data_IF_445991175783
#
_entry.id   IF_445991175783
#
_cell.length_a   1.000
_cell.length_b   1.000
_cell.length_c   1.000
_cell.angle_alpha   90.00
_cell.angle_beta   90.00
_cell.angle_gamma   90.00
#
_symmetry.space_group_name_H-M   'P 1'
#
loop_
_entity.id
_entity.type
_entity.pdbx_description
1 polymer ?
#
# COMPACT_ATOMS: atom_id res chain seq x y z
N UNK A 1 -27.30 20.83 15.92
CA UNK A 1 -26.74 21.15 14.32
C UNK A 1 -25.91 19.85 14.14
N UNK A 2 -26.56 18.74 13.62
CA UNK A 2 -25.69 17.89 13.25
C UNK A 2 -25.32 18.10 11.77
N UNK A 3 -23.84 18.56 11.54
CA UNK A 3 -23.52 18.55 10.32
C UNK A 3 -23.14 17.20 9.93
N UNK A 4 -23.99 16.50 8.59
CA UNK A 4 -23.55 15.03 8.17
C UNK A 4 -22.00 15.37 7.63
N UNK A 5 -20.99 14.33 8.46
CA UNK A 5 -19.37 14.07 8.23
C UNK A 5 -19.67 13.40 7.01
N UNK A 6 -19.84 13.34 5.58
CA UNK A 6 -19.93 12.64 4.35
C UNK A 6 -18.75 11.77 4.47
N UNK A 7 -18.17 10.74 5.65
CA UNK A 7 -17.48 10.28 5.08
C UNK A 7 -16.72 9.88 3.90
N UNK A 8 -15.60 10.56 3.14
CA UNK A 8 -14.55 10.28 1.82
C UNK A 8 -13.55 9.12 2.64
N UNK A 9 -13.85 7.87 1.91
CA UNK A 9 -12.27 7.46 1.64
C UNK A 9 -10.82 7.80 1.06
N UNK A 10 -11.28 8.88 0.09
CA UNK A 10 -10.55 9.46 -0.52
C UNK A 10 -9.63 10.80 0.20
N UNK A 11 -10.98 11.30 0.89
CA UNK A 11 -10.28 12.21 1.89
C UNK A 11 -9.40 11.45 3.31
N UNK A 12 -9.91 10.92 3.49
CA UNK A 12 -9.42 10.06 4.82
C UNK A 12 -8.00 9.22 4.55
N UNK A 13 -7.67 8.77 3.06
CA UNK A 13 -6.45 8.27 2.72
C UNK A 13 -5.35 9.33 2.74
N UNK A 14 -6.06 10.50 1.78
CA UNK A 14 -5.05 11.98 1.87
C UNK A 14 -4.69 11.88 2.76
N UNK A 15 -5.47 12.55 3.77
CA UNK A 15 -5.55 12.90 5.39
C UNK A 15 -4.25 11.80 5.92
N UNK A 16 -4.28 10.86 5.88
CA UNK A 16 -3.84 9.77 7.02
C UNK A 16 -2.34 9.24 6.36
N UNK A 17 -2.31 9.64 5.26
CA UNK A 17 -0.99 9.53 4.37
C UNK A 17 -0.01 10.35 5.19
N UNK A 18 0.30 11.65 5.64
CA UNK A 18 0.74 12.16 6.71
C UNK A 18 1.12 11.68 8.17
N UNK A 19 -0.03 11.03 8.53
CA UNK A 19 0.41 10.16 9.72
C UNK A 19 1.36 8.87 9.51
N UNK A 20 0.65 8.08 8.38
CA UNK A 20 1.57 6.81 7.79
C UNK A 20 2.97 7.60 7.47
N UNK A 21 3.35 8.33 7.48
CA UNK A 21 4.77 8.93 6.72
C UNK A 21 5.55 8.95 8.04
N UNK A 22 4.99 9.61 9.38
CA UNK A 22 5.55 9.54 10.49
C UNK A 22 5.71 8.13 11.58
N UNK A 23 4.75 7.26 11.03
CA UNK A 23 4.47 5.87 11.81
C UNK A 23 5.58 5.01 11.20
N UNK A 24 6.22 5.46 10.29
CA UNK A 24 6.78 4.18 9.32
C UNK A 24 7.94 3.83 10.56
N UNK A 25 8.21 3.01 10.79
CA UNK A 25 9.39 2.27 11.08
C UNK A 25 10.76 2.31 10.35
N UNK A 26 11.52 3.66 10.84
CA UNK A 26 12.87 3.83 9.97
C UNK A 26 13.82 2.41 9.78
N UNK A 27 13.88 2.18 11.11
CA UNK A 27 14.97 0.72 10.82
C UNK A 27 14.63 -0.35 9.64
N UNK A 28 12.91 -0.57 9.85
CA UNK A 28 12.63 -1.54 9.31
C UNK A 28 12.88 -1.08 7.59
N UNK A 29 12.39 0.10 7.32
CA UNK A 29 12.80 0.49 5.89
C UNK A 29 14.25 1.01 5.49
N UNK A 30 15.21 1.31 6.62
CA UNK A 30 16.60 1.19 5.47
C UNK A 30 16.65 -0.41 5.72
N UNK A 31 16.21 -1.46 6.49
CA UNK A 31 16.74 -2.92 6.09
C UNK A 31 16.18 -3.15 4.99
N UNK A 32 15.09 -2.98 4.21
CA UNK A 32 14.07 -2.82 3.07
C UNK A 32 15.26 -2.51 1.86
N UNK A 33 15.80 -1.42 2.16
CA UNK A 33 16.06 -0.27 1.13
C UNK A 33 17.75 -1.05 0.87
N UNK A 34 18.20 -1.85 2.06
CA UNK A 34 19.35 -2.46 1.84
C UNK A 34 19.51 -3.43 1.42
N UNK A 35 18.44 -4.11 1.62
CA UNK A 35 18.42 -5.61 1.12
C UNK A 35 17.74 -5.61 -0.52
N UNK A 36 17.48 -4.37 -1.01
CA UNK A 36 16.78 -4.61 -2.85
C UNK A 36 17.70 -4.81 -3.07
N UNK A 37 17.63 -5.76 -4.57
CA UNK A 37 18.63 -6.31 -5.40
C UNK A 37 18.97 -4.68 -6.19
N UNK A 38 20.17 -4.53 -6.52
CA UNK A 38 20.02 -3.53 -7.53
C UNK A 38 19.56 -3.46 -8.99
N UNK A 39 18.53 -2.73 -9.19
CA UNK A 39 18.06 -2.48 -10.62
C UNK A 39 18.82 -1.73 -11.45
N UNK A 40 18.64 -2.27 -13.06
CA UNK A 40 19.22 -1.59 -14.69
C UNK A 40 17.91 -1.12 -14.68
N UNK A 41 18.10 -0.69 -16.13
CA UNK A 41 17.22 -0.58 -17.40
C UNK A 41 17.41 -1.69 -17.82
N UNK A 42 18.19 -2.73 -18.16
CA UNK A 42 17.67 -4.07 -18.29
C UNK A 42 17.11 -5.18 -17.69
N UNK A 43 17.75 -4.86 -16.42
CA UNK A 43 16.80 -5.52 -15.24
C UNK A 43 16.17 -4.51 -14.37
N UNK A 44 14.58 -4.29 -14.71
CA UNK A 44 13.98 -3.40 -13.33
C UNK A 44 13.55 -4.03 -12.12
N UNK A 45 13.48 -3.16 -11.19
CA UNK A 45 12.84 -4.34 -10.01
C UNK A 45 11.53 -4.33 -10.00
N UNK A 46 11.11 -5.12 -10.06
CA UNK A 46 9.48 -5.94 -10.27
C UNK A 46 8.82 -5.88 -8.92
N UNK A 47 8.17 -5.19 -8.81
CA UNK A 47 7.19 -4.41 -7.50
C UNK A 47 5.78 -4.70 -7.67
N UNK A 48 5.51 -5.90 -6.92
CA UNK A 48 3.65 -5.92 -6.71
C UNK A 48 2.76 -4.69 -5.70
N UNK A 49 2.26 -4.28 -5.48
CA UNK A 49 1.47 -3.70 -4.49
C UNK A 49 -0.11 -4.07 -4.09
N UNK A 50 -0.64 -4.63 -3.02
CA UNK A 50 -2.07 -4.76 -3.21
C UNK A 50 -2.47 -4.24 -2.19
N UNK A 51 -3.64 -3.20 -2.28
CA UNK A 51 -4.55 -2.61 -1.60
C UNK A 51 -3.86 -1.37 -2.16
N UNK A 52 -3.21 -1.08 -3.23
CA UNK A 52 -2.32 0.07 -3.29
C UNK A 52 -3.27 1.98 -2.75
N UNK A 53 -4.35 1.86 -2.97
CA UNK A 53 -5.13 3.03 -2.38
C UNK A 53 -4.88 3.92 -3.35
N UNK A 54 -4.37 5.07 -2.80
CA UNK A 54 -4.27 6.32 -3.70
C UNK A 54 -2.55 6.63 -3.93
N UNK A 55 -1.56 5.85 -4.17
CA UNK A 55 -0.26 5.54 -4.85
C UNK A 55 0.56 6.09 -3.54
N UNK A 56 -0.41 6.29 -2.62
CA UNK A 56 0.71 6.45 -1.41
C UNK A 56 2.48 5.85 -1.36
N UNK A 57 2.44 4.52 -1.35
CA UNK A 57 3.57 3.85 -1.11
C UNK A 57 4.89 4.26 -2.06
N UNK A 58 4.37 4.42 -3.67
CA UNK A 58 5.16 4.79 -4.86
C UNK A 58 5.29 5.90 -4.72
N UNK A 59 5.26 6.84 -4.23
CA UNK A 59 5.71 8.20 -3.96
C UNK A 59 6.62 8.01 -2.77
N UNK A 60 6.59 7.53 -2.19
CA UNK A 60 7.42 7.14 -0.76
C UNK A 60 8.42 6.66 -1.44
N UNK A 61 8.68 5.64 -2.32
CA UNK A 61 9.33 4.65 -2.45
C UNK A 61 10.49 5.81 -3.21
N UNK A 62 9.76 6.29 -4.22
CA UNK A 62 10.55 7.23 -5.38
C UNK A 62 11.25 8.23 -4.81
N UNK A 63 10.25 9.08 -3.91
CA UNK A 63 11.15 10.31 -2.93
C UNK A 63 12.26 9.91 -2.19
N UNK A 64 12.24 8.80 -1.84
CA UNK A 64 13.68 7.92 -0.92
C UNK A 64 14.19 7.96 -2.00
N UNK A 65 14.44 7.88 -3.08
CA UNK A 65 15.50 7.20 -4.38
C UNK A 65 15.69 5.82 -4.25
N UNK A 66 14.75 5.07 -3.65
CA UNK A 66 14.70 4.23 -3.23
C UNK A 66 14.87 3.36 -4.54
N UNK A 67 13.85 3.92 -5.67
CA UNK A 67 13.48 2.76 -7.18
C UNK A 67 14.61 3.82 -8.00
N UNK A 68 15.39 3.02 -8.32
CA UNK A 68 16.32 3.94 -9.51
C UNK A 68 15.73 2.97 -11.27
N UNK A 69 15.17 2.11 -11.52
CA UNK A 69 14.64 1.68 -12.55
C UNK A 69 13.91 0.60 -11.71
N UNK A 70 12.26 0.15 -12.13
CA UNK A 70 11.22 -0.15 -11.60
C UNK A 70 10.01 -0.43 -12.65
N UNK A 71 9.47 -1.38 -12.61
CA UNK A 71 7.87 -2.01 -13.29
C UNK A 71 7.00 -2.38 -11.85
N UNK A 72 6.01 -1.03 -11.75
CA UNK A 72 5.54 -1.19 -10.34
C UNK A 72 4.21 -1.71 -10.64
N UNK A 73 3.59 -3.30 -10.05
CA UNK A 73 2.68 -3.28 -10.16
C UNK A 73 1.21 -2.97 -9.06
N UNK A 74 0.70 -2.09 -9.28
CA UNK A 74 -0.60 -1.19 -8.57
C UNK A 74 -1.67 -2.04 -8.51
N UNK A 75 -2.41 -2.80 -7.60
CA UNK A 75 -3.65 -3.18 -7.51
C UNK A 75 -4.68 -2.68 -6.58
N UNK A 76 -5.75 -2.44 -6.91
CA UNK A 76 -7.18 -2.55 -5.61
C UNK A 76 -8.03 -2.61 -5.81
N UNK A 77 -9.23 -2.74 -5.33
CA UNK A 77 -10.59 -3.34 -5.92
C UNK A 77 -11.71 -2.37 -6.28
N UNK A 78 -11.02 -0.70 -5.69
CA UNK A 78 -11.71 0.24 -5.75
C UNK A 78 -11.34 0.88 -6.68
N UNK A 79 -11.99 1.38 -7.96
CA UNK A 79 -11.96 2.18 -9.12
C UNK A 79 -11.15 3.46 -9.10
N UNK A 80 -12.03 4.24 -8.25
CA UNK A 80 -12.03 5.39 -7.53
C UNK A 80 -10.62 5.64 -6.66
N UNK A 81 -10.13 4.77 -6.03
CA UNK A 81 -8.66 4.88 -5.63
C UNK A 81 -7.67 4.99 -6.54
N UNK A 82 -7.71 3.77 -7.66
CA UNK A 82 -6.19 3.87 -8.75
C UNK A 82 -6.72 4.94 -9.45
N UNK A 83 -7.79 5.63 -9.69
CA UNK A 83 -8.38 6.97 -10.82
C UNK A 83 -7.62 8.11 -9.68
N UNK A 84 -7.67 7.99 -8.64
CA UNK A 84 -7.12 9.58 -7.93
C UNK A 84 -5.56 8.78 -7.94
N UNK A 85 -5.05 7.57 -7.56
CA UNK A 85 -3.64 7.41 -7.68
C UNK A 85 -2.63 8.10 -8.79
N UNK A 86 -3.48 7.92 -10.10
CA UNK A 86 -2.84 7.58 -11.59
C UNK A 86 -2.35 9.12 -11.12
N UNK A 87 -4.15 10.37 -11.01
CA UNK A 87 -4.15 11.73 -11.02
C UNK A 87 -3.04 12.46 -10.15
N UNK A 88 -2.49 11.64 -9.10
CA UNK A 88 -1.47 12.38 -8.08
C UNK A 88 -0.36 11.68 -8.29
N UNK A 89 -0.29 10.79 -8.86
CA UNK A 89 1.09 10.36 -9.52
C UNK A 89 1.72 11.10 -10.49
N UNK A 90 1.07 11.03 -11.65
CA UNK A 90 1.28 12.24 -12.43
C UNK A 90 1.42 13.85 -12.13
N UNK A 91 0.74 14.22 -11.17
CA UNK A 91 1.19 15.51 -10.89
C UNK A 91 2.15 15.90 -9.98
N UNK A 92 2.41 15.08 -8.51
CA UNK A 92 3.43 14.63 -7.86
C UNK A 92 4.71 14.11 -8.56
N UNK A 93 4.89 13.68 -9.85
CA UNK A 93 5.88 13.51 -10.80
C UNK A 93 6.42 14.58 -11.35
N UNK A 94 5.57 15.40 -11.51
CA UNK A 94 5.68 16.63 -12.52
C UNK A 94 6.06 17.78 -11.57
N UNK A 95 5.84 18.22 -10.23
CA UNK A 95 6.16 18.90 -10.22
C UNK A 95 7.70 18.13 -8.74
N UNK A 96 8.19 17.21 -9.56
CA UNK A 96 9.73 17.06 -8.92
C UNK A 96 10.44 16.64 -10.08
N UNK A 97 9.87 17.38 -11.07
CA UNK A 97 11.12 17.48 -12.54
C UNK A 97 11.17 15.97 -13.30
N UNK A 98 10.23 15.53 -12.98
CA UNK A 98 9.77 14.04 -13.89
C UNK A 98 9.05 14.32 -14.98
N UNK A 99 9.55 13.89 -16.50
CA UNK A 99 8.86 13.57 -17.46
C UNK A 99 7.72 12.60 -17.08
N UNK A 100 6.80 12.63 -17.55
CA UNK A 100 5.49 11.75 -17.33
C UNK A 100 4.96 11.52 -18.68
N UNK A 101 4.85 10.65 -19.15
CA UNK A 101 3.88 9.61 -20.50
C UNK A 101 2.87 8.96 -20.10
N UNK A 102 1.75 8.67 -20.44
CA UNK A 102 1.31 7.36 -20.42
C UNK A 102 1.10 6.82 -22.10
N UNK A 103 1.21 5.72 -21.55
CA UNK A 103 1.26 4.40 -23.20
C UNK A 103 0.01 4.55 -23.65
N UNK A 104 -0.38 3.65 -24.54
CA UNK A 104 -1.83 3.20 -24.51
C UNK A 104 -2.05 2.25 -24.02
N UNK A 105 -1.68 1.43 -22.97
CA UNK A 105 -2.14 0.45 -22.63
C UNK A 105 -2.49 1.49 -20.96
N UNK A 106 -2.77 2.43 -20.95
CA UNK A 106 -2.55 3.23 -19.75
C UNK A 106 -1.99 2.82 -18.48
N UNK A 107 -0.35 2.34 -19.20
CA UNK A 107 1.11 2.28 -18.11
C UNK A 107 1.35 3.60 -18.10
N UNK A 108 1.49 4.40 -16.46
CA UNK A 108 1.79 5.32 -16.43
C UNK A 108 3.58 4.97 -16.06
N UNK A 109 4.85 5.83 -17.41
CA UNK A 109 6.08 6.03 -17.54
C UNK A 109 6.09 7.33 -16.80
N UNK A 110 7.26 7.29 -16.00
CA UNK A 110 7.85 8.47 -14.76
C UNK A 110 9.68 8.27 -15.40
N UNK A 111 10.23 9.49 -15.97
CA UNK A 111 11.60 9.55 -15.99
C UNK A 111 12.25 10.96 -16.04
N UNK A 112 13.44 10.45 -14.79
CA UNK A 112 14.56 11.52 -15.24
C UNK A 112 15.27 10.88 -14.88
N UNK A 113 16.53 11.92 -15.16
CA UNK A 113 18.24 11.28 -14.90
C UNK A 113 18.99 10.30 -13.60
N UNK A 114 18.46 9.16 -14.43
CA UNK A 114 19.39 7.95 -13.50
C UNK A 114 18.12 7.44 -13.02
N UNK A 115 16.84 7.43 -13.66
CA UNK A 115 15.53 6.88 -12.92
C UNK A 115 14.34 6.76 -13.87
N UNK A 116 14.06 5.30 -14.37
CA UNK A 116 12.78 5.24 -15.27
C UNK A 116 11.79 4.11 -14.26
N UNK A 117 10.75 4.85 -14.32
CA UNK A 117 9.78 3.94 -13.44
C UNK A 117 8.68 4.15 -14.06
N UNK A 118 7.90 2.42 -14.83
CA UNK A 118 6.38 2.43 -14.98
C UNK A 118 5.70 1.52 -14.01
N UNK A 119 4.88 2.33 -14.10
CA UNK A 119 3.65 1.87 -13.28
C UNK A 119 2.30 1.22 -14.04
N UNK A 120 1.77 0.12 -13.31
CA UNK A 120 0.79 -0.75 -14.07
C UNK A 120 -0.35 0.08 -12.84
N UNK A 121 -1.54 0.04 -13.64
CA UNK A 121 -2.38 0.11 -11.93
C UNK A 121 -3.47 -0.74 -12.33
N UNK A 122 -4.10 -1.52 -11.73
CA UNK A 122 -5.32 -2.44 -12.44
C UNK A 122 -6.73 -2.81 -10.84
N UNK A 123 -7.52 -2.20 -11.52
CA UNK A 123 -9.01 -2.87 -10.67
C UNK A 123 -9.30 -3.86 -10.26
N UNK A 124 -8.65 -4.87 -9.63
CA UNK A 124 -8.75 -6.27 -9.70
C UNK A 124 -8.93 -6.85 -8.09
N UNK A 125 -9.73 -7.96 -7.67
CA UNK A 125 -9.70 -8.38 -6.23
C UNK A 125 -8.30 -9.25 -5.89
N UNK A 126 -7.75 -8.92 -5.14
CA UNK A 126 -6.18 -9.69 -4.66
C UNK A 126 -6.36 -11.20 -5.18
N UNK A 127 -7.72 -11.80 -4.30
CA UNK A 127 -7.79 -13.55 -5.08
C UNK A 127 -7.62 -13.75 -6.17
N UNK A 128 -8.50 -12.80 -6.68
CA UNK A 128 -8.78 -13.09 -8.67
C UNK A 128 -7.20 -12.83 -9.23
N UNK A 129 -6.55 -11.64 -8.69
CA UNK A 129 -4.91 -11.75 -9.20
C UNK A 129 -4.20 -12.78 -8.94
N UNK A 130 -4.30 -13.23 -7.62
CA UNK A 130 -3.92 -13.96 -7.22
C UNK A 130 -3.41 -15.60 -8.23
N UNK A 131 -4.53 -16.08 -8.08
CA UNK A 131 -5.66 -17.15 -8.74
C UNK A 131 -4.99 -16.90 -10.93
N UNK A 132 -4.99 -15.92 -11.13
CA UNK A 132 -4.56 -15.38 -12.36
C UNK A 132 -3.14 -15.65 -12.50
N UNK A 133 -2.26 -15.07 -11.56
CA UNK A 133 -0.91 -14.87 -11.75
C UNK A 133 -0.23 -15.55 -11.60
N UNK A 134 -0.51 -16.70 -10.45
CA UNK A 134 0.47 -18.15 -9.69
C UNK A 134 1.06 -19.00 -11.18
N UNK A 135 2.67 -18.64 -11.13
CA UNK A 135 3.13 -19.55 -11.94
C UNK A 135 3.38 -18.88 -13.07
N UNK A 136 2.98 -17.18 -13.23
CA UNK A 136 3.09 -17.17 -14.80
C UNK A 136 3.96 -15.24 -14.61
N UNK A 137 3.85 -14.71 -13.35
CA UNK A 137 4.57 -13.97 -13.18
C UNK A 137 5.07 -13.90 -11.32
N UNK A 138 6.46 -13.14 -11.42
CA UNK A 138 7.08 -13.51 -10.32
C UNK A 138 7.27 -11.40 -9.67
N UNK A 139 7.53 -11.32 -8.93
CA UNK A 139 8.14 -9.89 -8.26
C UNK A 139 9.14 -10.72 -7.17
N UNK A 140 10.07 -9.09 -7.81
CA UNK A 140 11.13 -9.19 -6.22
C UNK A 140 10.96 -8.79 -4.90
N UNK A 141 9.80 -7.58 -4.92
CA UNK A 141 9.10 -7.04 -3.49
C UNK A 141 7.34 -6.56 -3.99
N UNK A 142 6.91 -7.46 -2.78
CA UNK A 142 5.48 -7.61 -2.75
C UNK A 142 5.39 -6.45 -1.44
N UNK A 143 4.40 -5.59 -1.46
CA UNK A 143 3.92 -4.60 -0.79
C UNK A 143 2.35 -4.57 -0.26
N UNK A 144 1.92 -4.34 1.25
CA UNK A 144 1.02 -4.08 1.11
C UNK A 144 0.83 -2.98 2.48
N UNK A 145 0.49 -2.18 2.38
CA UNK A 145 0.61 -0.73 3.06
C UNK A 145 -0.79 -1.32 4.10
N UNK A 146 -1.08 -1.15 5.48
CA UNK A 146 -2.06 -1.21 6.12
C UNK A 146 -3.29 -2.24 5.25
N UNK A 147 -2.67 -3.48 4.89
CA UNK A 147 -3.53 -4.41 4.15
C UNK A 147 -3.81 -6.07 4.72
N UNK A 148 -2.79 -6.23 5.62
CA UNK A 148 -3.25 -7.89 6.72
C UNK A 148 -4.40 -7.51 6.91
N UNK A 149 -4.83 -6.20 7.52
CA UNK A 149 -5.82 -6.54 8.84
C UNK A 149 -7.22 -6.37 7.53
N UNK A 150 -7.30 -6.81 6.75
CA UNK A 150 -8.24 -6.31 5.87
C UNK A 150 -8.32 -7.71 5.01
N UNK A 151 -7.76 -8.77 5.14
CA UNK A 151 -7.81 -9.90 4.65
C UNK A 151 -7.74 -11.28 5.82
N UNK A 152 -8.38 -12.38 4.88
CA UNK A 152 -8.08 -13.69 6.00
C UNK A 152 -6.59 -14.03 5.79
N UNK A 153 -5.52 -13.36 6.35
CA UNK A 153 -4.49 -13.66 6.38
C UNK A 153 -3.53 -15.18 6.29
N UNK A 154 -4.49 -16.74 6.85
CA UNK A 154 -3.96 -17.93 6.69
C UNK A 154 -4.55 -18.38 5.48
N UNK A 155 -5.38 -17.98 4.79
CA UNK A 155 -5.90 -18.11 3.43
C UNK A 155 -5.15 -17.36 2.46
N UNK A 156 -4.75 -16.53 2.38
CA UNK A 156 -4.64 -14.93 1.41
C UNK A 156 -2.87 -15.19 1.72
N UNK A 157 -2.20 -15.35 2.89
CA UNK A 157 -0.63 -14.97 2.78
C UNK A 157 0.23 -15.94 1.80
N UNK A 158 -0.22 -17.20 1.98
CA UNK A 158 0.64 -18.53 1.91
C UNK A 158 0.36 -17.84 -0.11
N UNK A 159 -0.72 -17.69 -0.47
CA UNK A 159 -0.93 -16.85 -1.93
C UNK A 159 -0.19 -15.76 -2.39
N UNK A 160 0.09 -14.88 -1.72
CA UNK A 160 0.48 -13.93 -1.60
C UNK A 160 2.73 -14.16 -1.81
N UNK A 161 3.30 -14.53 -0.96
CA UNK A 161 4.06 -15.89 -0.94
C UNK A 161 4.72 -16.22 -2.10
N UNK A 162 3.72 -16.89 -3.01
CA UNK A 162 3.97 -18.34 -4.05
C UNK A 162 3.91 -16.82 -5.37
N UNK A 163 3.78 -15.66 -5.16
CA UNK A 163 4.01 -14.35 -6.31
C UNK A 163 5.53 -13.94 -6.18
N UNK A 164 5.83 -14.09 -5.23
CA UNK A 164 7.67 -13.43 -4.61
C UNK A 164 8.44 -14.48 -5.20
N UNK A 165 9.66 -13.77 -6.09
CA UNK A 165 10.60 -14.73 -6.66
C UNK A 165 11.11 -15.25 -5.39
N UNK A 166 11.90 -16.33 -5.37
CA UNK A 166 12.98 -17.06 -4.39
C UNK A 166 14.06 -15.76 -3.91
N UNK A 167 14.14 -15.55 -2.74
CA UNK A 167 14.85 -14.59 -2.10
C UNK A 167 14.31 -12.96 -2.31
N UNK A 168 13.08 -12.92 -2.96
CA UNK A 168 12.60 -11.32 -3.18
C UNK A 168 12.38 -11.55 -1.48
N UNK A 169 11.44 -9.67 -1.20
CA UNK A 169 11.21 -9.52 -0.32
C UNK A 169 9.29 -9.09 -0.22
N UNK A 170 8.61 -9.36 0.89
CA UNK A 170 7.59 -8.70 1.51
C UNK A 170 8.07 -7.88 2.52
N UNK A 171 6.89 -6.94 2.66
CA UNK A 171 6.90 -5.76 2.80
C UNK A 171 5.22 -5.50 3.62
N UNK A 172 5.03 -5.36 4.63
CA UNK A 172 3.23 -5.39 5.23
C UNK A 172 3.75 -4.03 6.14
N UNK A 173 3.97 -2.90 6.06
CA UNK A 173 3.83 -2.15 7.51
C UNK A 173 2.35 -2.21 7.84
N UNK A 174 1.98 -1.84 9.16
CA UNK A 174 0.87 -1.43 9.92
C UNK A 174 1.52 -0.28 10.16
N UNK A 175 0.07 0.43 10.83
CA UNK A 175 0.36 1.13 11.61
C UNK A 175 -0.61 1.38 13.19
N UNK A 176 -1.40 0.04 12.90
CA UNK A 176 -2.49 -0.23 13.83
C UNK A 176 -1.58 -1.77 14.59
N UNK A 177 -1.52 -1.92 15.82
CA UNK A 177 -0.99 -2.73 16.55
C UNK A 177 -1.46 -3.96 17.08
N UNK A 178 -2.79 -3.74 16.82
CA UNK A 178 -4.19 -4.29 17.84
C UNK A 178 -4.51 -3.82 19.13
N UNK A 179 -3.49 -2.35 19.21
CA UNK A 179 -4.27 -1.50 21.09
C UNK A 179 -4.65 -0.44 20.24
N UNK A 180 -5.40 0.60 20.97
CA UNK A 180 -5.41 1.90 20.76
C UNK A 180 -5.78 2.36 22.17
N UNK A 181 -5.28 3.34 22.86
CA UNK A 181 -4.95 4.17 23.64
C UNK A 181 -4.90 5.93 23.60
N UNK A 182 -6.07 6.13 24.68
CA UNK A 182 -6.46 7.76 24.71
C UNK A 182 -5.21 8.51 25.63
N UNK A 183 -4.92 9.35 24.88
CA UNK A 183 -3.76 10.30 25.74
C UNK A 183 -4.09 11.61 25.52
N UNK A 184 -4.44 12.77 26.63
CA UNK A 184 -4.05 12.27 28.18
C UNK A 184 -5.38 11.64 28.54
N UNK A 185 -5.35 10.43 29.78
CA UNK A 185 -6.21 10.27 30.18
C UNK A 185 -7.02 11.03 30.54
N UNK A 186 -8.13 11.17 30.69
CA UNK A 186 -9.23 11.83 30.99
C UNK A 186 -10.01 10.91 32.08
N UNK A 187 -10.34 10.25 32.18
CA UNK A 187 -11.52 9.41 32.92
C UNK A 187 -11.08 8.10 32.65
N UNK A 188 -9.99 7.43 33.66
CA UNK A 188 -9.36 6.41 33.59
C UNK A 188 -10.68 4.97 33.39
N UNK A 189 -11.70 5.28 33.78
CA UNK A 189 -12.48 4.16 33.77
C UNK A 189 -13.92 4.08 32.26
N UNK A 190 -14.02 5.56 32.10
CA UNK A 190 -14.66 5.59 30.53
C UNK A 190 -13.54 5.55 29.50
N UNK A 191 -12.24 5.84 29.34
CA UNK A 191 -11.47 5.29 28.38
C UNK A 191 -11.11 4.34 28.35
N UNK A 192 -10.79 3.24 29.03
CA UNK A 192 -10.79 1.74 29.13
C UNK A 192 -11.86 1.19 28.50
N UNK A 193 -13.29 1.68 28.97
CA UNK A 193 -14.34 1.19 28.52
C UNK A 193 -14.70 1.12 26.73
N UNK A 194 -14.43 2.44 26.75
CA UNK A 194 -14.43 2.85 24.72
C UNK A 194 -13.41 1.82 24.28
N UNK A 195 -12.42 2.17 25.02
CA UNK A 195 -10.56 1.24 24.27
C UNK A 195 -11.56 -0.19 24.21
N UNK A 196 -12.12 -0.95 25.48
CA UNK A 196 -12.70 -2.50 24.75
C UNK A 196 -13.65 -2.41 23.89
N UNK A 197 -14.71 -1.18 24.02
CA UNK A 197 -15.77 -1.49 22.85
C UNK A 197 -15.16 -1.26 21.64
N UNK A 198 -14.28 -0.52 21.19
CA UNK A 198 -13.25 -0.18 20.04
C UNK A 198 -12.77 -1.38 19.83
N UNK A 199 -11.56 -2.35 20.44
CA UNK A 199 -11.21 -3.19 19.80
C UNK A 199 -12.39 -4.68 19.63
N UNK A 200 -13.28 -4.90 20.97
CA UNK A 200 -14.31 -6.04 20.81
C UNK A 200 -15.14 -5.11 19.02
N UNK A 201 -15.12 -4.00 18.33
CA UNK A 201 -16.00 -3.64 17.47
C UNK A 201 -15.10 -4.09 15.84
N UNK A 202 -13.77 -3.95 16.06
CA UNK A 202 -12.15 -4.47 15.39
C UNK A 202 -12.33 -6.29 15.25
N UNK A 203 -12.32 -6.91 16.42
CA UNK A 203 -12.17 -7.97 16.24
C UNK A 203 -13.62 -8.90 16.15
N UNK A 204 -14.79 -7.88 15.88
CA UNK A 204 -16.02 -8.28 15.04
C UNK A 204 -16.39 -8.30 13.57
N UNK A 205 -15.03 -7.78 12.99
CA UNK A 205 -15.66 -6.87 12.10
C UNK A 205 -15.23 -8.32 10.81
N UNK A 206 -16.01 -8.03 10.13
CA UNK A 206 -16.50 -9.00 8.84
C UNK A 206 -16.46 -8.10 7.68
N UNK A 207 -15.34 -8.32 6.85
CA UNK A 207 -15.13 -8.49 5.66
C UNK A 207 -15.44 -9.32 4.64
N UNK A 208 -16.21 -8.93 3.48
CA UNK A 208 -16.71 -10.09 2.06
C UNK A 208 -17.23 -11.09 2.98
N UNK A 209 -17.72 -11.22 4.20
CA UNK A 209 -18.30 -12.53 4.66
C UNK A 209 -17.11 -13.30 5.84
N UNK A 210 -16.05 -12.91 5.87
CA UNK A 210 -14.71 -13.43 6.60
C UNK A 210 -14.57 -11.99 7.98
N UNK A 211 -14.12 -12.90 9.00
CA UNK A 211 -13.62 -12.25 10.15
C UNK A 211 -12.67 -11.89 9.26
N UNK A 212 -11.97 -10.53 9.66
CA UNK A 212 -11.10 -9.91 9.41
C UNK A 212 -10.21 -8.98 10.49
N UNK A 213 -9.01 -9.03 10.81
CA UNK A 213 -8.10 -8.44 12.08
C UNK A 213 -7.24 -9.15 13.06
N UNK A 214 -7.29 -10.13 12.58
CA UNK A 214 -7.02 -11.41 13.93
C UNK A 214 -4.99 -11.27 13.38
#
# INVERSE_FOLDING_TARGET
LSIPITYSLLRYLAAKKSVDDRALNWQVWQRLVAALPRATQQQPLRILEVGAGIGSMVERLVAGDVLTHATYTAIDRAPALLAEAHRRLCQWARERGFEVDENSQGQLHMWRAGQHITIETEVIDVGHFMAREHGRRIWDLLIGQAFLDLIDMPTTLPGLCSLVSPGGLLYFPTTFDGDTAFQPECDPEFDRAIEASYHQAIDQRVLDGKPSGD
#
